data_IF_943684382947
#
_entry.id   IF_943684382947
#
_cell.length_a   1.000
_cell.length_b   1.000
_cell.length_c   1.000
_cell.angle_alpha   90.00
_cell.angle_beta   90.00
_cell.angle_gamma   90.00
#
_symmetry.space_group_name_H-M   'P 1'
#
loop_
_entity.id
_entity.type
_entity.pdbx_description
1 polymer ?
#
# COMPACT_ATOMS: atom_id res chain seq x y z
N UNK A 1 -37.93 18.15 49.63
CA UNK A 1 -37.54 17.65 50.77
C UNK A 1 -38.25 16.32 50.89
N UNK A 2 -37.84 15.31 50.69
CA UNK A 2 -38.21 13.67 50.72
C UNK A 2 -37.47 12.90 49.86
N UNK A 3 -36.70 12.39 50.06
CA UNK A 3 -35.65 10.92 50.06
C UNK A 3 -36.21 9.86 50.24
N UNK A 4 -36.36 8.56 49.09
CA UNK A 4 -36.74 7.01 49.71
C UNK A 4 -36.43 6.44 48.65
N UNK A 5 -34.93 6.05 48.84
CA UNK A 5 -34.60 4.49 48.31
C UNK A 5 -35.23 3.62 47.16
N UNK A 6 -34.27 3.62 46.50
CA UNK A 6 -33.59 2.14 45.46
C UNK A 6 -34.27 1.09 46.26
N UNK A 7 -34.68 -0.07 45.27
CA UNK A 7 -33.92 -1.26 45.19
C UNK A 7 -33.17 -1.62 44.05
N UNK A 8 -32.52 -1.91 44.10
CA UNK A 8 -31.51 -2.31 43.20
C UNK A 8 -31.94 -4.15 42.13
N UNK A 9 -31.55 -3.59 40.52
CA UNK A 9 -32.09 -4.54 39.92
C UNK A 9 -30.85 -4.65 38.84
N UNK A 10 -30.03 -5.72 39.47
CA UNK A 10 -29.02 -6.61 38.49
C UNK A 10 -29.44 -7.26 38.10
N UNK A 11 -29.19 -7.24 36.63
CA UNK A 11 -29.09 -8.07 35.82
C UNK A 11 -27.63 -7.61 34.60
N UNK A 12 -27.04 -8.25 35.00
CA UNK A 12 -25.70 -8.35 34.03
C UNK A 12 -26.34 -9.72 33.36
N UNK A 13 -26.61 -9.08 31.98
CA UNK A 13 -26.15 -10.16 31.02
C UNK A 13 -25.35 -9.49 29.45
N UNK A 14 -24.19 -9.98 30.53
CA UNK A 14 -23.12 -10.01 28.66
C UNK A 14 -24.58 -11.15 27.54
N UNK A 15 -24.17 -9.75 26.03
CA UNK A 15 -24.87 -10.06 25.08
C UNK A 15 -23.01 -10.36 24.38
N UNK A 16 -22.23 -11.65 24.50
CA UNK A 16 -21.49 -12.24 23.74
C UNK A 16 -21.89 -12.18 22.72
N UNK A 17 -20.77 -11.55 22.43
CA UNK A 17 -20.37 -11.47 20.82
C UNK A 17 -20.84 -12.79 19.62
N UNK A 18 -21.68 -12.29 18.95
CA UNK A 18 -21.40 -13.02 17.66
C UNK A 18 -21.18 -11.96 16.54
N UNK A 19 -19.88 -11.78 15.99
CA UNK A 19 -19.54 -11.41 14.78
C UNK A 19 -19.83 -12.82 13.62
N UNK A 20 -21.33 -12.00 12.94
CA UNK A 20 -20.85 -13.24 11.57
C UNK A 20 -19.85 -13.10 11.06
N UNK A 21 -19.17 -14.38 11.02
CA UNK A 21 -18.01 -14.69 10.09
C UNK A 21 -18.73 -14.89 8.51
N UNK A 22 -18.84 -14.05 7.84
CA UNK A 22 -18.88 -14.24 6.38
C UNK A 22 -17.66 -15.11 5.98
N UNK A 23 -18.00 -16.53 6.30
CA UNK A 23 -17.39 -17.48 5.37
C UNK A 23 -16.79 -17.31 4.15
N UNK A 24 -16.33 -16.88 3.25
CA UNK A 24 -15.33 -16.83 2.18
C UNK A 24 -15.14 -17.64 2.26
N UNK A 25 -15.69 -18.64 1.23
CA UNK A 25 -15.00 -19.88 1.03
C UNK A 25 -13.98 -19.71 0.34
N UNK A 26 -12.90 -20.10 0.46
CA UNK A 26 -11.81 -20.46 -0.19
C UNK A 26 -11.41 -21.68 -1.18
N UNK A 27 -12.13 -21.17 -1.75
CA UNK A 27 -11.66 -22.04 -3.77
C UNK A 27 -9.88 -22.14 -3.54
N UNK A 28 -9.83 -22.51 -2.74
CA UNK A 28 -7.99 -23.25 -3.04
C UNK A 28 -8.18 -24.10 -4.16
N UNK A 29 -7.96 -23.06 -5.44
CA UNK A 29 -7.47 -24.05 -6.79
C UNK A 29 -6.26 -24.13 -6.47
N UNK A 30 -6.04 -25.12 -6.03
CA UNK A 30 -4.66 -25.85 -6.20
C UNK A 30 -4.37 -26.51 -7.51
N UNK A 31 -4.49 -25.97 -8.36
CA UNK A 31 -4.05 -26.02 -9.58
C UNK A 31 -3.17 -27.52 -9.41
N UNK A 32 -4.17 -28.67 -9.97
CA UNK A 32 -3.38 -30.11 -9.64
C UNK A 32 -2.34 -30.50 -10.38
N UNK A 33 -1.57 -31.63 -9.33
CA UNK A 33 -0.28 -31.67 -9.85
C UNK A 33 -0.75 -33.13 -11.29
N UNK A 34 -0.31 -33.39 -12.02
CA UNK A 34 0.06 -34.10 -12.96
C UNK A 34 1.24 -34.46 -12.56
N UNK A 35 1.18 -35.57 -12.27
CA UNK A 35 2.51 -36.27 -12.00
C UNK A 35 2.77 -36.95 -13.55
N UNK A 36 3.17 -36.03 -14.21
CA UNK A 36 3.68 -36.69 -15.82
C UNK A 36 5.37 -36.75 -15.38
N UNK A 37 6.47 -37.63 -15.15
CA UNK A 37 7.75 -37.73 -15.01
C UNK A 37 8.52 -37.31 -16.23
N UNK A 38 8.88 -35.80 -15.46
CA UNK A 38 9.57 -35.39 -17.10
C UNK A 38 10.58 -34.17 -16.10
N UNK A 39 12.18 -34.57 -15.98
CA UNK A 39 13.01 -33.04 -16.11
C UNK A 39 12.80 -32.26 -14.93
N UNK A 40 14.34 -31.71 -14.24
CA UNK A 40 13.73 -30.55 -13.25
C UNK A 40 13.61 -29.31 -13.49
N UNK A 41 12.38 -29.09 -14.35
CA UNK A 41 12.04 -27.62 -14.11
C UNK A 41 13.02 -26.48 -13.34
N UNK A 42 13.62 -25.41 -13.79
CA UNK A 42 13.96 -24.64 -13.30
C UNK A 42 12.93 -23.78 -12.96
N UNK A 43 12.18 -23.09 -11.69
CA UNK A 43 11.80 -22.61 -11.18
C UNK A 43 12.61 -20.68 -11.61
N UNK A 44 11.67 -20.05 -12.59
CA UNK A 44 11.71 -19.06 -13.17
C UNK A 44 11.32 -17.67 -12.12
N UNK A 45 12.00 -17.26 -11.37
CA UNK A 45 12.18 -16.13 -10.23
C UNK A 45 11.20 -14.97 -11.66
N UNK A 46 9.82 -15.08 -11.36
CA UNK A 46 9.31 -14.11 -11.92
C UNK A 46 9.82 -12.47 -11.49
N UNK A 47 10.79 -11.70 -11.85
CA UNK A 47 10.92 -10.74 -11.83
C UNK A 47 10.15 -9.46 -11.86
N UNK A 48 9.31 -8.93 -10.74
CA UNK A 48 8.85 -8.06 -10.96
C UNK A 48 9.27 -6.63 -11.64
N UNK A 49 9.09 -6.44 -12.53
CA UNK A 49 9.53 -5.09 -13.51
C UNK A 49 9.06 -3.68 -13.18
N UNK A 50 9.13 -2.96 -13.65
CA UNK A 50 8.34 -1.78 -13.42
C UNK A 50 7.42 -1.42 -14.66
N UNK A 51 6.27 -0.96 -14.29
CA UNK A 51 5.78 -0.53 -15.51
C UNK A 51 5.05 0.74 -15.67
N UNK A 52 4.84 0.89 -16.74
CA UNK A 52 4.02 2.44 -17.23
C UNK A 52 2.89 2.18 -18.37
N UNK A 53 1.98 2.38 -17.99
CA UNK A 53 0.59 2.34 -19.12
C UNK A 53 -0.31 3.74 -19.36
N UNK A 54 0.17 4.59 -19.84
CA UNK A 54 -1.05 5.75 -20.43
C UNK A 54 -0.93 6.46 -19.16
N UNK A 55 0.23 6.99 -18.93
CA UNK A 55 -0.08 8.13 -17.53
C UNK A 55 -0.33 9.06 -17.78
N UNK A 56 -1.38 9.65 -17.12
CA UNK A 56 -1.73 10.70 -16.88
C UNK A 56 -1.14 12.26 -16.91
N UNK A 57 0.04 11.80 -16.14
CA UNK A 57 1.29 12.90 -16.05
C UNK A 57 2.15 12.31 -16.58
N UNK A 58 3.06 13.16 -16.94
CA UNK A 58 4.28 12.95 -17.86
C UNK A 58 5.01 12.03 -16.51
N UNK A 59 5.83 10.94 -16.87
CA UNK A 59 6.41 10.37 -15.79
C UNK A 59 8.03 10.94 -15.11
N UNK A 60 8.12 11.86 -16.25
CA UNK A 60 9.35 12.92 -15.75
C UNK A 60 9.34 13.48 -15.21
N UNK A 61 8.22 14.29 -14.79
CA UNK A 61 7.66 15.13 -14.04
C UNK A 61 7.46 14.48 -12.49
N UNK A 62 6.88 12.96 -12.64
CA UNK A 62 7.08 12.46 -10.80
C UNK A 62 8.57 11.86 -10.21
N UNK A 63 9.36 11.58 -11.57
CA UNK A 63 10.89 11.28 -11.06
C UNK A 63 11.60 12.69 -10.17
N UNK A 64 11.99 11.69 -8.89
CA UNK A 64 12.42 12.87 -8.05
C UNK A 64 12.73 12.24 -6.75
N UNK A 65 12.90 12.79 -6.05
CA UNK A 65 13.21 12.69 -3.87
C UNK A 65 11.90 13.29 -3.53
N UNK A 66 10.93 12.82 -2.80
CA UNK A 66 10.52 13.61 -2.51
C UNK A 66 10.20 13.16 -0.90
N UNK A 67 9.54 14.14 -0.16
CA UNK A 67 9.55 14.78 1.26
C UNK A 67 8.29 15.41 1.38
N UNK A 68 7.82 15.08 2.93
CA UNK A 68 6.73 15.53 3.71
C UNK A 68 7.39 16.67 4.40
N UNK A 69 8.72 17.17 4.97
CA UNK A 69 9.38 18.17 5.33
C UNK A 69 10.41 17.83 4.45
N UNK A 70 10.67 18.92 3.64
CA UNK A 70 12.54 19.58 2.85
C UNK A 70 13.35 20.11 4.04
N UNK A 71 12.95 20.12 5.52
CA UNK A 71 13.85 20.37 6.62
C UNK A 71 14.38 19.25 7.16
N UNK A 72 13.43 18.31 6.61
CA UNK A 72 14.38 16.67 7.69
C UNK A 72 15.35 16.45 6.84
N UNK A 73 16.15 15.77 8.12
CA UNK A 73 16.92 15.31 7.38
C UNK A 73 17.34 14.14 6.60
N UNK A 74 15.71 13.18 6.15
CA UNK A 74 15.51 12.46 5.57
C UNK A 74 14.64 12.45 4.54
N UNK A 75 14.84 11.88 3.33
CA UNK A 75 13.64 12.13 2.42
C UNK A 75 12.77 10.66 2.77
N UNK A 76 11.17 10.77 2.33
CA UNK A 76 10.40 9.50 2.43
C UNK A 76 10.42 8.47 1.59
N UNK A 77 10.66 8.83 -0.22
CA UNK A 77 10.98 8.42 -1.22
C UNK A 77 11.59 8.68 -2.13
N UNK A 78 12.10 8.09 -3.00
CA UNK A 78 12.43 8.69 -4.24
C UNK A 78 12.29 7.78 -5.51
N UNK A 79 11.37 8.20 -6.25
CA UNK A 79 10.61 7.43 -7.85
C UNK A 79 11.46 7.45 -8.94
N UNK A 80 11.91 7.17 -9.37
CA UNK A 80 12.53 6.48 -10.79
C UNK A 80 12.11 5.83 -12.15
N UNK A 81 12.67 6.11 -13.02
CA UNK A 81 12.36 4.97 -14.09
C UNK A 81 12.73 3.24 -13.41
N UNK A 82 13.60 3.06 -12.20
CA UNK A 82 14.59 1.95 -11.98
C UNK A 82 13.70 1.20 -10.63
N UNK A 83 13.02 1.97 -9.98
CA UNK A 83 12.83 1.46 -8.65
C UNK A 83 11.29 2.54 -8.02
N UNK A 84 10.61 2.21 -6.83
CA UNK A 84 10.15 3.06 -5.73
C UNK A 84 10.96 3.19 -4.70
N UNK A 85 11.93 3.98 -4.48
CA UNK A 85 12.82 3.62 -3.32
C UNK A 85 12.44 4.26 -2.10
N UNK A 86 12.26 3.24 -1.09
CA UNK A 86 11.62 3.59 0.45
C UNK A 86 13.07 4.05 1.06
N UNK A 87 13.13 5.19 1.65
CA UNK A 87 14.36 5.62 2.13
C UNK A 87 14.03 4.83 3.73
N UNK A 88 15.46 4.99 4.19
CA UNK A 88 15.90 4.17 5.21
C UNK A 88 14.71 2.52 5.52
N UNK A 89 14.34 1.86 4.63
CA UNK A 89 13.72 0.44 4.51
C UNK A 89 15.26 -0.28 5.33
N UNK A 90 14.55 -1.35 5.69
CA UNK A 90 14.80 -2.55 6.66
C UNK A 90 15.12 -3.46 5.06
N UNK A 91 16.27 -3.46 4.77
CA UNK A 91 17.05 -4.55 3.45
C UNK A 91 16.80 -3.66 2.20
N UNK A 92 16.44 -4.23 0.90
CA UNK A 92 15.85 -3.62 -0.38
C UNK A 92 14.98 -2.75 -0.38
N UNK A 93 15.44 -1.52 -0.31
CA UNK A 93 14.45 -0.26 -0.50
C UNK A 93 14.00 0.03 -2.08
N UNK A 94 14.62 -0.80 -3.17
CA UNK A 94 14.25 -1.35 -4.55
C UNK A 94 12.60 -1.43 -4.49
N UNK A 95 11.14 -0.74 -4.28
CA UNK A 95 10.33 -1.36 -4.87
C UNK A 95 9.98 -1.28 -6.27
N UNK A 96 9.22 -2.45 -6.84
CA UNK A 96 8.90 -2.38 -8.06
C UNK A 96 7.79 -1.48 -8.31
N UNK A 97 7.13 -1.17 -9.12
CA UNK A 97 5.67 -0.06 -9.33
C UNK A 97 5.23 -0.33 -10.68
N UNK A 98 4.08 0.04 -10.71
CA UNK A 98 3.30 -0.08 -11.55
C UNK A 98 2.83 1.71 -11.29
N UNK A 99 2.59 2.57 -12.74
CA UNK A 99 2.66 3.84 -13.13
C UNK A 99 0.92 3.48 -13.99
N UNK A 100 -0.63 3.11 -13.62
CA UNK A 100 -1.02 3.08 -14.56
C UNK A 100 -1.80 4.28 -14.67
N UNK A 101 -2.34 5.36 -15.40
CA UNK A 101 -2.97 6.91 -15.45
C UNK A 101 -2.51 7.49 -14.62
N UNK A 102 -3.33 8.02 -13.68
CA UNK A 102 -2.69 8.43 -12.67
C UNK A 102 -3.08 8.08 -11.04
N UNK A 103 -2.62 6.12 -10.95
CA UNK A 103 -2.38 5.44 -9.68
C UNK A 103 -1.02 4.64 -10.07
N UNK A 104 -0.36 5.06 -8.80
CA UNK A 104 1.18 4.49 -8.25
C UNK A 104 0.72 3.32 -7.79
N UNK A 105 1.04 2.13 -8.09
CA UNK A 105 0.53 0.82 -7.09
C UNK A 105 2.08 0.51 -6.93
N UNK A 106 2.95 0.59 -5.70
CA UNK A 106 3.68 -0.19 -5.25
C UNK A 106 3.95 -1.41 -4.90
N UNK A 107 4.79 -2.50 -5.14
CA UNK A 107 5.04 -3.39 -5.00
C UNK A 107 5.61 -4.25 -3.54
N UNK A 108 5.26 -4.56 -2.46
CA UNK A 108 6.38 -4.69 -1.52
C UNK A 108 6.60 -6.36 -1.14
N UNK A 109 7.07 -6.77 -0.27
CA UNK A 109 7.21 -7.86 -0.20
C UNK A 109 6.22 -8.77 -0.17
N UNK A 110 5.51 -8.10 0.60
CA UNK A 110 4.09 -8.94 1.51
C UNK A 110 3.01 -8.08 1.31
N UNK A 111 2.80 -6.83 0.54
CA UNK A 111 1.85 -6.37 0.45
C UNK A 111 2.10 -5.06 -0.97
N UNK A 112 0.69 -4.38 -1.53
CA UNK A 112 0.77 -3.48 -2.34
C UNK A 112 0.38 -2.09 -1.69
N UNK A 113 0.80 -0.64 -2.31
CA UNK A 113 0.05 0.31 -1.84
C UNK A 113 -0.05 0.89 -2.38
N UNK A 114 -1.49 1.48 -3.00
CA UNK A 114 -2.06 1.99 -4.14
C UNK A 114 -2.38 3.88 -4.00
N UNK A 115 -1.40 4.15 -4.75
CA UNK A 115 -1.45 5.88 -4.37
C UNK A 115 -2.38 6.33 -5.76
N UNK A 116 -2.80 7.02 -5.26
CA UNK A 116 -4.32 8.00 -6.48
C UNK A 116 -3.24 9.59 -6.65
N UNK A 117 -2.64 9.87 -7.93
CA UNK A 117 -2.23 11.12 -7.83
C UNK A 117 -2.78 11.89 -8.50
N UNK A 118 -3.21 13.39 -7.07
CA UNK A 118 -4.45 14.07 -8.30
C UNK A 118 -4.00 15.12 -8.31
N UNK A 119 -2.46 15.43 -8.22
CA UNK A 119 -2.08 17.14 -8.67
C UNK A 119 -0.55 16.50 -8.38
N UNK A 120 0.10 17.70 -9.42
CA UNK A 120 1.75 17.35 -9.76
C UNK A 120 2.00 18.78 -10.53
N UNK A 121 2.65 19.30 -9.49
CA UNK A 121 3.05 21.08 -9.88
C UNK A 121 4.26 21.06 -9.67
N UNK A 122 5.09 21.25 -10.26
CA UNK A 122 6.61 21.70 -10.12
C UNK A 122 7.30 20.89 -8.80
N UNK A 123 7.81 21.26 -7.89
CA UNK A 123 8.16 20.73 -6.82
C UNK A 123 7.06 20.33 -5.73
N UNK A 124 5.88 19.76 -6.31
CA UNK A 124 4.89 19.59 -5.23
C UNK A 124 3.97 18.34 -6.15
N UNK A 125 3.52 17.43 -5.18
CA UNK A 125 2.79 16.36 -5.22
C UNK A 125 2.25 15.85 -4.40
N UNK A 126 0.55 15.30 -4.89
CA UNK A 126 -0.12 15.46 -4.02
C UNK A 126 -0.85 13.74 -4.13
N UNK A 127 -0.76 12.72 -3.61
CA UNK A 127 -1.20 11.41 -3.52
C UNK A 127 -2.21 11.29 -2.14
N UNK A 128 -2.98 10.51 -2.83
CA UNK A 128 -4.07 9.70 -1.58
C UNK A 128 -3.84 8.33 -1.73
N UNK A 129 -2.85 7.53 -0.54
CA UNK A 129 -2.98 6.57 -0.50
C UNK A 129 -3.61 6.01 -0.01
N UNK A 130 -4.16 4.48 -0.14
CA UNK A 130 -5.04 3.57 -0.27
C UNK A 130 -6.44 3.67 0.28
N UNK A 131 -6.64 5.03 -0.49
CA UNK A 131 -8.58 5.34 -0.17
C UNK A 131 -8.05 6.12 1.46
N UNK A 132 -7.00 6.77 1.94
CA UNK A 132 -7.27 7.64 2.99
C UNK A 132 -6.91 9.22 2.47
N UNK A 133 -6.36 10.31 3.57
CA UNK A 133 -5.98 11.31 2.91
C UNK A 133 -4.92 11.45 2.06
N UNK A 134 -5.48 13.08 1.49
CA UNK A 134 -4.04 13.50 0.69
C UNK A 134 -3.19 13.69 1.31
N UNK A 135 -2.07 13.14 0.88
CA UNK A 135 -0.37 13.31 1.39
C UNK A 135 0.35 14.41 0.62
N UNK A 136 0.60 15.53 0.75
CA UNK A 136 1.54 16.76 0.48
C UNK A 136 3.00 15.90 0.21
N UNK A 137 3.38 15.79 -1.22
CA UNK A 137 5.13 15.86 -1.12
C UNK A 137 5.57 16.93 -1.54
N UNK A 138 6.37 17.32 -0.99
CA UNK A 138 7.67 18.02 -1.78
C UNK A 138 9.17 17.49 -2.65
N UNK A 139 9.38 18.28 -3.17
CA UNK A 139 10.81 17.60 -3.69
C UNK A 139 11.88 17.99 -2.59
N UNK A 140 12.65 16.92 -2.19
CA UNK A 140 14.27 16.96 -1.15
C UNK A 140 14.80 17.81 -1.67
N UNK A 141 15.46 18.29 -1.30
CA UNK A 141 16.59 19.77 -1.24
C UNK A 141 17.86 19.13 -0.75
N UNK A 142 18.08 18.32 0.27
CA UNK A 142 18.98 18.10 1.00
C UNK A 142 19.71 19.23 1.70
#
# INVERSE_FOLDING_TARGET
MKQFLLPISLCLLLASCAKEQKETTIKKVSDTIVVTKAAPETIKETVLQNTVINPKYNPESLYGIWTLDNNGPHADFELTKKSFYVVDHDGDGNMPYTLKHDTLTVMYADYKSTGVIKKVVKDTMVINWDNTSDVVYITWKG
#
